data_IF_365221213482
#
_entry.id   IF_365221213482
#
_cell.length_a   1.000
_cell.length_b   1.000
_cell.length_c   1.000
_cell.angle_alpha   90.00
_cell.angle_beta   90.00
_cell.angle_gamma   90.00
#
_symmetry.space_group_name_H-M   'P 1'
#
loop_
_entity.id
_entity.type
_entity.pdbx_description
1 polymer ?
#
# COMPACT_ATOMS: atom_id res chain seq x y z
N UNK A 1 106.39 -44.32 -5.08
CA UNK A 1 106.15 -45.89 -5.95
C UNK A 1 104.47 -45.86 -6.03
N UNK A 2 104.25 -46.46 -7.37
CA UNK A 2 102.77 -46.82 -7.51
C UNK A 2 101.64 -46.36 -6.84
N UNK A 3 100.41 -45.91 -7.74
CA UNK A 3 99.84 -46.30 -8.91
C UNK A 3 98.44 -46.89 -8.01
N UNK A 4 97.16 -46.12 -8.16
CA UNK A 4 96.08 -46.91 -7.50
C UNK A 4 95.04 -46.60 -8.75
N UNK A 5 94.81 -47.16 -9.92
CA UNK A 5 93.37 -47.13 -10.80
C UNK A 5 92.40 -46.99 -10.63
N UNK A 6 91.46 -45.86 -10.16
CA UNK A 6 90.24 -45.91 -10.10
C UNK A 6 89.48 -45.95 -11.49
N UNK A 7 88.55 -47.18 -11.47
CA UNK A 7 87.67 -47.46 -12.91
C UNK A 7 86.43 -46.72 -12.85
N UNK A 8 86.64 -45.64 -13.04
CA UNK A 8 85.05 -45.07 -13.42
C UNK A 8 84.29 -45.55 -14.59
N UNK A 9 83.26 -46.14 -14.29
CA UNK A 9 81.96 -46.73 -15.12
C UNK A 9 81.35 -45.89 -15.04
N UNK A 10 81.13 -45.32 -17.06
CA UNK A 10 80.37 -44.78 -17.28
C UNK A 10 79.23 -45.26 -17.31
N UNK A 11 78.45 -44.99 -17.10
CA UNK A 11 76.38 -45.39 -17.06
C UNK A 11 76.41 -45.17 -18.39
N UNK A 12 75.36 -45.53 -19.38
CA UNK A 12 75.22 -44.93 -20.83
C UNK A 12 73.89 -44.06 -20.37
N UNK A 13 74.41 -43.00 -21.50
CA UNK A 13 73.59 -41.76 -21.19
C UNK A 13 71.64 -42.70 -21.73
N UNK A 14 72.01 -43.39 -22.50
CA UNK A 14 70.17 -44.20 -22.63
C UNK A 14 69.80 -44.41 -21.04
N UNK A 15 70.40 -44.69 -20.24
CA UNK A 15 70.08 -45.37 -19.05
C UNK A 15 69.08 -44.12 -18.24
N UNK A 16 70.28 -42.56 -17.97
CA UNK A 16 69.50 -41.58 -18.23
C UNK A 16 68.44 -41.01 -18.29
N UNK A 17 68.03 -41.34 -19.51
CA UNK A 17 66.69 -40.84 -20.06
C UNK A 17 65.75 -41.61 -19.88
N UNK A 18 65.72 -42.78 -19.65
CA UNK A 18 64.99 -43.67 -19.21
C UNK A 18 64.61 -43.40 -17.76
N UNK A 19 65.37 -43.43 -16.89
CA UNK A 19 65.32 -42.72 -15.65
C UNK A 19 64.49 -41.34 -15.57
N UNK A 20 64.95 -40.33 -16.46
CA UNK A 20 64.04 -39.15 -16.58
C UNK A 20 62.45 -39.25 -17.08
N UNK A 21 62.46 -40.31 -17.72
CA UNK A 21 61.07 -40.56 -18.34
C UNK A 21 60.16 -40.77 -17.50
N UNK A 22 60.63 -41.97 -16.65
CA UNK A 22 59.92 -42.93 -15.69
C UNK A 22 59.27 -41.44 -14.69
N UNK A 23 60.53 -40.87 -13.58
CA UNK A 23 60.19 -39.91 -13.31
C UNK A 23 59.10 -39.14 -13.70
N UNK A 24 59.41 -38.21 -14.65
CA UNK A 24 58.67 -37.60 -15.26
C UNK A 24 56.81 -37.80 -15.58
N UNK A 25 57.04 -39.05 -15.79
CA UNK A 25 55.62 -40.48 -15.70
C UNK A 25 54.99 -40.65 -14.28
N UNK A 26 55.40 -40.28 -13.21
CA UNK A 26 55.36 -40.43 -11.65
C UNK A 26 54.85 -39.08 -11.57
N UNK A 27 55.91 -37.89 -11.51
CA UNK A 27 55.43 -36.43 -11.21
C UNK A 27 53.90 -36.36 -12.09
N UNK A 28 54.10 -36.79 -13.58
CA UNK A 28 52.62 -36.25 -13.53
C UNK A 28 51.36 -36.70 -13.36
N UNK A 29 51.49 -37.97 -12.96
CA UNK A 29 50.61 -39.17 -12.32
C UNK A 29 50.25 -38.60 -11.37
N UNK A 30 51.43 -38.07 -10.06
CA UNK A 30 50.77 -37.52 -9.05
C UNK A 30 50.21 -36.04 -9.18
N UNK A 31 50.55 -34.84 -9.98
CA UNK A 31 50.11 -33.92 -10.48
C UNK A 31 48.59 -33.76 -10.82
N UNK A 32 48.09 -35.38 -11.66
CA UNK A 32 46.97 -35.76 -12.15
C UNK A 32 45.83 -35.91 -10.81
N UNK A 33 46.60 -36.67 -10.10
CA UNK A 33 45.35 -36.67 -8.73
C UNK A 33 45.45 -36.05 -8.09
N UNK A 34 46.14 -34.97 -7.60
CA UNK A 34 45.96 -33.34 -7.45
C UNK A 34 44.81 -32.71 -7.90
N UNK A 35 44.71 -32.86 -9.21
CA UNK A 35 43.93 -31.73 -10.05
C UNK A 35 42.65 -32.77 -9.97
N UNK A 36 42.11 -34.23 -9.72
CA UNK A 36 41.21 -34.74 -9.48
C UNK A 36 40.55 -34.25 -8.15
N UNK A 37 41.18 -34.67 -7.14
CA UNK A 37 40.82 -34.24 -5.79
C UNK A 37 40.20 -32.30 -5.75
N UNK A 38 41.18 -31.80 -6.37
CA UNK A 38 40.59 -30.56 -6.64
C UNK A 38 39.16 -30.22 -7.21
N UNK A 39 39.33 -30.81 -8.00
CA UNK A 39 37.81 -31.00 -9.11
C UNK A 39 36.98 -31.51 -8.52
N UNK A 40 37.11 -32.83 -7.48
CA UNK A 40 36.05 -33.48 -6.84
C UNK A 40 35.60 -32.44 -5.57
N UNK A 41 36.74 -31.70 -5.08
CA UNK A 41 36.22 -30.86 -3.75
C UNK A 41 35.44 -29.76 -4.36
N UNK A 42 36.03 -29.34 -5.37
CA UNK A 42 35.13 -27.79 -5.76
C UNK A 42 33.63 -28.45 -6.55
N UNK A 43 33.68 -29.77 -7.28
CA UNK A 43 32.38 -29.74 -7.46
C UNK A 43 31.62 -30.33 -6.33
N UNK A 44 32.07 -30.84 -4.91
CA UNK A 44 31.23 -31.11 -3.69
C UNK A 44 30.72 -29.61 -2.91
N UNK A 45 32.04 -28.95 -3.37
CA UNK A 45 31.60 -27.82 -2.54
C UNK A 45 30.38 -26.65 -3.47
N UNK A 46 30.74 -26.77 -4.44
CA UNK A 46 29.47 -26.16 -5.30
C UNK A 46 28.12 -26.55 -5.08
N UNK A 47 28.07 -28.00 -5.13
CA UNK A 47 26.57 -29.07 -5.25
C UNK A 47 26.07 -28.73 -3.97
N UNK A 48 26.81 -28.88 -2.55
CA UNK A 48 26.58 -28.38 -1.19
C UNK A 48 25.87 -26.64 -1.07
N UNK A 49 26.64 -25.49 -1.85
CA UNK A 49 26.14 -24.67 -2.03
C UNK A 49 24.84 -23.91 -2.16
N UNK A 50 25.05 -24.69 -3.30
CA UNK A 50 23.98 -24.85 -4.76
C UNK A 50 22.57 -25.49 -3.32
N UNK A 51 22.75 -26.35 -2.92
CA UNK A 51 21.59 -26.89 -2.40
C UNK A 51 20.84 -26.18 -1.48
N UNK A 52 22.20 -25.68 -0.41
CA UNK A 52 21.88 -25.22 0.82
C UNK A 52 21.02 -23.50 -0.11
N UNK A 53 21.23 -22.64 -1.35
CA UNK A 53 20.48 -22.23 -1.42
C UNK A 53 19.24 -22.11 -1.45
N UNK A 54 18.90 -23.27 -2.40
CA UNK A 54 18.00 -23.79 -2.85
C UNK A 54 16.81 -23.69 -1.65
N UNK A 55 17.06 -24.76 -0.68
CA UNK A 55 16.80 -24.73 0.82
C UNK A 55 16.35 -23.66 1.08
N UNK A 56 17.44 -22.74 1.79
CA UNK A 56 16.74 -21.05 1.85
C UNK A 56 16.04 -20.75 1.55
N UNK A 57 15.81 -20.52 0.13
CA UNK A 57 15.13 -19.49 -1.19
C UNK A 57 13.79 -20.24 -0.69
N UNK A 58 13.63 -21.54 -0.73
CA UNK A 58 12.44 -22.29 -0.63
C UNK A 58 11.87 -21.91 0.48
N UNK A 59 12.45 -21.29 1.99
CA UNK A 59 12.10 -21.57 3.29
C UNK A 59 11.54 -19.77 3.23
N UNK A 60 12.38 -18.99 2.55
CA UNK A 60 12.07 -17.49 2.70
C UNK A 60 11.13 -17.38 1.54
N UNK A 61 10.64 -18.36 0.95
CA UNK A 61 9.81 -18.02 -0.22
C UNK A 61 7.94 -18.52 0.75
N UNK A 62 8.39 -20.00 1.48
CA UNK A 62 7.33 -19.92 1.98
C UNK A 62 6.70 -19.34 3.80
N UNK A 63 7.99 -18.34 4.03
CA UNK A 63 7.70 -17.51 5.02
C UNK A 63 7.23 -16.33 4.39
N UNK A 64 7.41 -15.86 3.48
CA UNK A 64 6.75 -14.56 2.81
C UNK A 64 5.77 -15.01 2.50
N UNK A 65 5.14 -16.13 2.08
CA UNK A 65 3.89 -16.05 1.52
C UNK A 65 2.65 -16.38 2.30
N UNK A 66 3.26 -17.31 3.70
CA UNK A 66 2.82 -17.08 4.88
C UNK A 66 2.33 -15.61 5.17
N UNK A 67 3.46 -14.76 5.61
CA UNK A 67 2.86 -13.59 5.84
C UNK A 67 2.52 -12.62 5.44
N UNK A 68 1.85 -12.96 3.90
CA UNK A 68 1.38 -12.39 2.97
C UNK A 68 0.23 -12.63 3.31
N UNK A 69 -0.50 -13.81 3.23
CA UNK A 69 -1.88 -14.51 3.58
C UNK A 69 -2.06 -13.69 4.95
N UNK A 70 -1.32 -13.92 6.18
CA UNK A 70 -1.65 -13.50 7.60
C UNK A 70 -2.34 -11.86 7.04
N UNK A 71 -1.13 -10.87 6.54
CA UNK A 71 -1.35 -9.83 6.54
C UNK A 71 -2.88 -9.39 5.49
N UNK A 72 -3.11 -10.50 4.57
CA UNK A 72 -4.58 -10.50 4.31
C UNK A 72 -5.41 -10.38 4.96
N UNK A 73 -5.41 -11.41 5.45
CA UNK A 73 -6.06 -11.79 6.74
C UNK A 73 -6.50 -10.69 7.73
N UNK A 74 -5.75 -10.47 8.55
CA UNK A 74 -5.95 -9.33 9.10
C UNK A 74 -6.53 -7.98 8.61
N UNK A 75 -6.40 -7.39 7.57
CA UNK A 75 -7.23 -6.86 6.66
C UNK A 75 -8.51 -6.96 6.59
N UNK A 76 -8.41 -7.63 6.02
CA UNK A 76 -10.33 -8.51 5.73
C UNK A 76 -10.65 -8.58 6.82
N UNK A 77 -10.28 -8.59 8.44
CA UNK A 77 -10.80 -8.85 9.42
C UNK A 77 -11.15 -6.89 9.92
N UNK A 78 -10.30 -6.55 9.60
CA UNK A 78 -10.54 -4.86 10.48
C UNK A 78 -11.66 -3.93 9.40
N UNK A 79 -11.70 -4.47 7.48
CA UNK A 79 -13.04 -4.06 7.15
C UNK A 79 -13.88 -4.96 7.38
N UNK A 80 -14.47 -5.94 7.56
CA UNK A 80 -15.29 -6.34 8.23
C UNK A 80 -15.56 -5.83 9.40
N UNK A 81 -14.92 -5.55 10.98
CA UNK A 81 -15.33 -4.54 11.98
C UNK A 81 -15.72 -3.33 11.56
N UNK A 82 -14.84 -2.92 10.30
CA UNK A 82 -15.47 -1.27 10.38
C UNK A 82 -16.60 -1.25 9.45
N UNK A 83 -17.52 -2.20 8.63
CA UNK A 83 -18.58 -2.27 7.81
C UNK A 83 -19.99 -2.50 8.95
N UNK A 84 -19.16 -3.55 10.07
CA UNK A 84 -20.47 -3.71 11.15
C UNK A 84 -20.34 -3.03 12.29
N UNK A 85 -19.71 -2.01 12.37
CA UNK A 85 -19.41 -0.92 13.58
C UNK A 85 -20.88 -0.39 13.89
N UNK A 86 -21.41 0.14 12.72
CA UNK A 86 -21.86 1.04 13.23
C UNK A 86 -23.62 0.11 14.04
N UNK A 87 -23.59 -0.90 12.95
CA UNK A 87 -24.85 -2.05 13.71
C UNK A 87 -24.57 -2.54 14.99
N UNK A 88 -23.29 -2.90 15.39
CA UNK A 88 -22.93 -2.65 16.89
C UNK A 88 -23.41 -2.13 17.70
N UNK A 89 -23.28 -0.55 17.48
CA UNK A 89 -23.03 0.48 18.24
C UNK A 89 -24.20 1.02 18.23
N UNK A 90 -24.91 1.40 17.27
CA UNK A 90 -26.69 1.69 17.22
C UNK A 90 -27.72 0.55 18.00
N UNK A 91 -28.26 1.39 18.47
CA UNK A 91 -29.37 0.75 19.83
C UNK A 91 -30.51 -0.13 18.93
N UNK A 92 -31.46 0.90 18.29
CA UNK A 92 -32.04 0.56 17.28
C UNK A 92 -32.39 -0.41 16.44
N UNK A 93 -31.69 -1.25 16.09
CA UNK A 93 -31.12 -1.81 14.45
C UNK A 93 -32.49 -3.32 14.62
N UNK A 94 -32.97 -3.28 13.34
CA UNK A 94 -34.14 -4.64 12.84
C UNK A 94 -33.15 -5.77 12.47
N UNK A 95 -33.65 -6.79 13.01
CA UNK A 95 -32.93 -7.87 12.62
C UNK A 95 -32.70 -8.34 11.23
N UNK A 96 -33.01 -7.68 10.50
CA UNK A 96 -33.23 -7.74 8.69
C UNK A 96 -32.01 -6.87 8.19
N UNK A 97 -31.71 -5.40 8.72
CA UNK A 97 -30.65 -4.95 8.60
C UNK A 97 -29.59 -5.91 9.01
N UNK A 98 -29.00 -5.60 10.08
CA UNK A 98 -28.13 -6.72 10.86
C UNK A 98 -27.87 -7.73 9.81
N UNK A 99 -28.53 -8.24 9.32
CA UNK A 99 -28.33 -9.51 8.27
C UNK A 99 -27.56 -8.57 6.90
N UNK A 100 -28.30 -7.68 6.44
CA UNK A 100 -27.83 -7.39 5.39
C UNK A 100 -26.37 -6.97 5.63
N UNK A 101 -26.14 -5.69 6.58
CA UNK A 101 -24.95 -5.52 7.08
C UNK A 101 -24.23 -7.08 7.01
N UNK A 102 -24.26 -8.19 7.78
CA UNK A 102 -23.33 -8.99 8.36
C UNK A 102 -22.52 -9.97 6.66
N UNK A 103 -23.87 -9.59 5.64
CA UNK A 103 -23.72 -10.30 4.29
C UNK A 103 -22.78 -8.78 3.25
N UNK A 104 -22.81 -7.95 3.72
CA UNK A 104 -21.75 -6.76 2.81
C UNK A 104 -20.90 -6.96 3.61
N UNK A 105 -20.36 -7.04 4.87
CA UNK A 105 -18.99 -7.19 5.84
C UNK A 105 -18.52 -8.63 5.26
N UNK A 106 -18.92 -9.79 5.52
CA UNK A 106 -18.58 -10.75 4.56
C UNK A 106 -17.89 -10.61 3.35
N UNK A 107 -19.03 -9.77 2.30
CA UNK A 107 -18.30 -9.56 0.60
C UNK A 107 -17.15 -8.63 0.88
N UNK A 108 -17.54 -7.58 2.03
CA UNK A 108 -16.01 -6.74 1.61
C UNK A 108 -14.52 -6.99 2.25
N UNK A 109 -14.87 -8.10 3.29
CA UNK A 109 -13.98 -8.69 3.42
C UNK A 109 -13.30 -9.97 2.67
N UNK A 110 -14.00 -10.40 1.99
CA UNK A 110 -13.55 -11.53 1.24
C UNK A 110 -12.69 -11.19 -0.11
N UNK A 111 -13.21 -9.49 -0.56
CA UNK A 111 -12.77 -8.69 -1.45
C UNK A 111 -11.54 -8.18 -0.90
N UNK A 112 -11.40 -7.90 0.16
CA UNK A 112 -10.28 -7.39 1.12
C UNK A 112 -8.87 -8.41 1.20
N UNK A 113 -9.50 -10.18 1.26
CA UNK A 113 -8.90 -11.06 1.18
C UNK A 113 -8.18 -11.02 0.09
N UNK A 114 -8.62 -11.22 -1.25
CA UNK A 114 -8.44 -11.32 -2.21
C UNK A 114 -7.28 -10.48 -3.18
N UNK A 115 -7.79 -8.93 -2.93
CA UNK A 115 -6.69 -8.32 -3.50
C UNK A 115 -5.30 -8.50 -2.60
N UNK A 116 -5.25 -8.20 -1.31
CA UNK A 116 -3.88 -8.19 -0.77
C UNK A 116 -3.41 -9.41 -0.80
N UNK A 117 -4.29 -10.37 -1.11
CA UNK A 117 -3.31 -11.75 -1.67
C UNK A 117 -3.06 -11.93 -2.63
N UNK A 118 -3.95 -10.90 -3.47
CA UNK A 118 -3.06 -11.39 -5.20
C UNK A 118 -1.72 -11.04 -5.50
N UNK A 119 -1.16 -11.49 -6.34
CA UNK A 119 0.13 -10.78 -6.53
C UNK A 119 0.04 -9.32 -7.31
N UNK A 120 -1.01 -9.67 -8.42
CA UNK A 120 -1.34 -8.01 -9.26
C UNK A 120 -2.46 -7.74 -8.54
N UNK A 121 -3.05 -6.55 -7.75
CA UNK A 121 -3.92 -5.88 -7.22
C UNK A 121 -4.61 -5.21 -8.33
N UNK A 122 -5.86 -5.24 -8.16
CA UNK A 122 -7.00 -4.45 -9.55
C UNK A 122 -7.43 -3.01 -8.91
N UNK A 123 -8.08 -3.51 -7.76
CA UNK A 123 -8.50 -2.10 -6.86
C UNK A 123 -7.72 -1.57 -5.89
N UNK A 124 -6.69 -2.38 -5.27
CA UNK A 124 -6.06 -1.89 -3.91
C UNK A 124 -4.85 -0.81 -4.67
N UNK A 125 -4.85 0.35 -4.47
CA UNK A 125 -3.85 1.04 -5.03
C UNK A 125 -3.12 1.35 -3.83
N UNK A 126 -1.57 2.02 -4.41
CA UNK A 126 -0.59 2.10 -3.32
C UNK A 126 -0.38 1.40 -1.82
N UNK A 127 -0.67 -0.32 -2.53
CA UNK A 127 -0.07 -1.26 -1.75
C UNK A 127 1.37 -1.10 -0.66
N UNK A 128 2.03 -1.04 -1.49
CA UNK A 128 3.54 -0.52 -0.76
C UNK A 128 3.97 0.51 -0.08
N UNK A 129 2.82 1.51 -0.55
CA UNK A 129 2.75 3.10 0.50
C UNK A 129 2.15 2.50 1.02
N UNK A 130 2.93 2.24 2.70
CA UNK A 130 2.17 2.15 3.94
C UNK A 130 1.41 2.93 4.69
N UNK A 131 2.07 4.13 4.24
CA UNK A 131 1.02 5.26 4.70
C UNK A 131 -0.34 5.78 4.25
N UNK A 132 -0.01 5.72 3.07
CA UNK A 132 -1.20 6.08 2.41
C UNK A 132 -2.67 5.10 2.48
N UNK A 133 -2.71 4.15 2.31
CA UNK A 133 -3.98 2.84 3.02
C UNK A 133 -4.02 2.84 4.68
N UNK A 134 -3.13 2.93 4.95
CA UNK A 134 -3.27 3.14 6.63
C UNK A 134 -4.12 4.34 7.30
N UNK A 135 -3.68 5.37 5.88
CA UNK A 135 -4.00 6.78 7.26
C UNK A 135 -5.81 6.53 6.50
N UNK A 136 -6.24 6.26 5.35
CA UNK A 136 -7.52 6.02 4.58
C UNK A 136 -8.13 5.26 5.48
N UNK A 137 -7.70 4.03 6.20
CA UNK A 137 -8.27 3.21 6.68
C UNK A 137 -8.88 3.66 7.69
N UNK A 138 -7.66 4.26 8.54
CA UNK A 138 -8.20 4.82 10.11
C UNK A 138 -8.88 6.21 9.80
N UNK A 139 -9.21 7.09 8.98
CA UNK A 139 -9.95 7.88 8.84
C UNK A 139 -11.11 7.38 8.07
N UNK A 140 -11.80 6.37 7.83
CA UNK A 140 -12.80 5.85 7.41
C UNK A 140 -12.94 5.44 8.42
N UNK A 141 -11.99 4.47 9.65
CA UNK A 141 -13.07 3.82 10.31
C UNK A 141 -13.12 4.80 11.75
N UNK A 142 -12.19 5.79 11.51
CA UNK A 142 -12.39 6.54 12.99
C UNK A 142 -14.11 7.63 12.54
N UNK A 143 -14.11 8.07 11.07
CA UNK A 143 -15.41 8.92 10.42
C UNK A 143 -16.81 7.90 11.24
N UNK A 144 -16.93 6.32 10.36
CA UNK A 144 -18.05 5.96 10.87
C UNK A 144 -18.06 5.82 12.59
N UNK A 145 -17.02 5.92 13.08
CA UNK A 145 -16.94 5.59 14.73
C UNK A 145 -17.84 6.55 15.40
N UNK A 146 -17.25 7.63 14.94
CA UNK A 146 -17.22 8.78 15.67
C UNK A 146 -18.83 9.72 15.27
N UNK A 147 -19.27 9.13 14.29
CA UNK A 147 -20.57 9.29 13.48
C UNK A 147 -21.77 8.38 14.40
N UNK A 148 -21.35 7.02 14.66
CA UNK A 148 -21.90 6.11 14.89
C UNK A 148 -22.17 6.55 16.67
N UNK A 149 -20.99 6.92 17.41
CA UNK A 149 -21.59 7.69 18.72
C UNK A 149 -22.23 8.86 18.66
N UNK A 150 -22.14 9.23 17.91
CA UNK A 150 -22.79 10.52 17.78
C UNK A 150 -24.15 10.27 18.17
N UNK A 151 -24.73 9.36 16.93
CA UNK A 151 -26.38 8.97 16.91
C UNK A 151 -26.71 7.96 18.07
N UNK A 152 -25.85 7.00 18.19
CA UNK A 152 -25.97 6.56 19.68
C UNK A 152 -26.61 7.77 20.99
N UNK A 153 -26.08 8.52 20.66
CA UNK A 153 -25.98 9.56 22.18
C UNK A 153 -27.24 10.33 21.84
N UNK A 154 -28.02 10.06 20.52
CA UNK A 154 -29.13 10.42 20.94
C UNK A 154 -30.38 9.82 21.12
N UNK A 155 -30.19 8.20 21.44
CA UNK A 155 -30.84 7.77 21.94
C UNK A 155 -30.47 6.83 23.58
N UNK A 156 -29.02 7.21 23.84
CA UNK A 156 -28.40 6.53 25.17
C UNK A 156 -27.29 7.65 24.85
N UNK A 157 -27.70 8.90 26.06
CA UNK A 157 -26.81 9.70 26.56
C UNK A 157 -25.40 9.23 27.19
N UNK A 158 -24.53 9.66 26.70
CA UNK A 158 -23.21 8.93 28.17
C UNK A 158 -22.29 10.21 27.55
N UNK A 159 -21.33 10.74 28.77
CA UNK A 159 -20.22 11.66 28.49
C UNK A 159 -19.57 11.64 27.32
N UNK A 160 -19.07 10.36 27.04
CA UNK A 160 -18.32 9.95 25.83
C UNK A 160 -19.19 10.51 24.66
N UNK A 161 -20.25 10.35 24.22
CA UNK A 161 -21.62 10.39 23.00
C UNK A 161 -21.75 12.09 22.81
N UNK A 162 -21.86 12.50 24.39
CA UNK A 162 -22.29 14.49 24.22
C UNK A 162 -20.73 15.17 24.49
N UNK A 163 -19.73 14.69 24.31
CA UNK A 163 -18.50 14.80 24.38
C UNK A 163 -18.18 15.32 22.76
N UNK A 164 -18.37 13.94 21.78
CA UNK A 164 -18.18 13.95 20.84
C UNK A 164 -19.20 14.59 19.63
N UNK A 165 -20.30 14.52 20.05
CA UNK A 165 -21.52 15.28 19.67
C UNK A 165 -21.36 16.97 19.74
N UNK A 166 -20.51 17.20 20.83
CA UNK A 166 -20.30 18.73 21.14
C UNK A 166 -19.37 19.38 19.85
N UNK A 167 -18.28 18.58 19.94
CA UNK A 167 -17.28 18.83 19.15
C UNK A 167 -17.65 18.43 17.62
N UNK A 168 -18.80 17.61 17.02
CA UNK A 168 -19.36 17.71 15.91
C UNK A 168 -20.13 18.75 15.63
N UNK A 169 -21.11 19.28 16.76
CA UNK A 169 -22.16 20.47 17.06
C UNK A 169 -20.74 21.67 16.64
N UNK A 170 -19.75 22.15 17.40
CA UNK A 170 -19.09 23.44 17.36
C UNK A 170 -18.58 23.56 16.29
N UNK A 171 -18.06 22.28 15.12
CA UNK A 171 -17.82 22.50 14.28
C UNK A 171 -18.36 22.16 12.86
N UNK A 172 -19.30 21.66 12.97
CA UNK A 172 -20.93 22.18 11.91
C UNK A 172 -21.17 23.28 11.99
N UNK A 173 -21.17 24.36 13.08
CA UNK A 173 -21.74 25.47 13.50
C UNK A 173 -20.76 26.46 12.95
N UNK A 174 -19.91 26.29 13.47
CA UNK A 174 -18.38 27.39 12.94
C UNK A 174 -17.92 26.88 11.36
N UNK A 175 -18.30 25.84 10.78
CA UNK A 175 -18.23 25.74 9.21
C UNK A 175 -19.50 25.71 8.31
N UNK A 176 -20.95 26.22 8.99
CA UNK A 176 -21.84 26.55 8.41
C UNK A 176 -21.89 28.22 7.94
N UNK A 177 -21.04 28.59 6.89
CA UNK A 177 -21.30 29.59 6.76
C UNK A 177 -21.79 29.12 5.06
N UNK A 178 -22.04 30.82 4.33
CA UNK A 178 -23.01 30.73 3.00
C UNK A 178 -21.47 30.15 1.68
N UNK A 179 -21.88 28.91 1.20
CA UNK A 179 -21.72 28.14 0.32
C UNK A 179 -20.33 27.06 0.75
N UNK A 180 -20.39 26.92 2.07
CA UNK A 180 -19.17 26.64 2.56
C UNK A 180 -19.73 24.55 2.24
N UNK A 181 -18.96 23.78 2.48
CA UNK A 181 -19.64 22.64 2.21
C UNK A 181 -20.38 21.56 2.94
N UNK A 182 -19.89 22.12 4.55
CA UNK A 182 -20.95 21.69 5.28
C UNK A 182 -22.48 22.37 5.21
N UNK A 183 -22.17 23.48 5.32
CA UNK A 183 -23.96 23.80 4.72
C UNK A 183 -24.55 23.26 3.27
N UNK A 184 -23.50 23.15 2.44
CA UNK A 184 -23.99 22.10 1.17
C UNK A 184 -24.61 20.89 1.53
N UNK A 185 -23.95 20.33 2.26
CA UNK A 185 -24.11 19.04 2.81
C UNK A 185 -26.30 18.87 3.38
N UNK A 186 -26.41 20.34 3.71
CA UNK A 186 -27.70 20.07 4.25
C UNK A 186 -28.91 20.12 2.84
N UNK A 187 -28.17 20.58 1.44
CA UNK A 187 -29.12 20.00 0.68
C UNK A 187 -29.09 18.77 0.17
N UNK A 188 -28.83 17.42 0.54
CA UNK A 188 -29.06 16.33 0.44
C UNK A 188 -30.07 15.74 1.28
N UNK A 189 -30.73 16.75 2.13
CA UNK A 189 -32.31 16.65 2.85
C UNK A 189 -33.11 16.84 2.28
N UNK A 190 -34.20 15.76 2.66
CA UNK A 190 -36.06 15.87 1.92
C UNK A 190 -36.24 17.01 2.28
N UNK A 191 -37.08 17.78 0.97
CA UNK A 191 -38.09 18.96 1.59
C UNK A 191 -39.02 18.98 2.87
N UNK A 192 -38.72 19.62 3.43
CA UNK A 192 -39.90 19.55 4.47
C UNK A 192 -39.00 18.95 6.16
N UNK A 193 -37.37 18.93 5.94
CA UNK A 193 -36.89 17.98 7.21
C UNK A 193 -37.65 19.31 8.52
N UNK A 194 -37.39 18.29 9.41
CA UNK A 194 -37.59 19.51 10.90
C UNK A 194 -35.78 19.73 10.97
N UNK A 195 -36.03 21.05 12.09
CA UNK A 195 -34.57 21.40 12.79
C UNK A 195 -34.19 20.83 13.56
N UNK A 196 -34.51 19.56 14.11
CA UNK A 196 -33.51 18.79 14.90
C UNK A 196 -32.56 17.77 13.75
N UNK A 197 -33.39 17.45 12.37
CA UNK A 197 -32.61 16.78 11.45
C UNK A 197 -31.68 17.46 10.43
N UNK A 198 -32.24 19.09 10.75
CA UNK A 198 -31.22 19.58 10.14
C UNK A 198 -30.08 19.98 10.92
N UNK A 199 -30.05 20.17 12.25
CA UNK A 199 -28.94 20.61 13.32
C UNK A 199 -28.43 18.68 13.10
N UNK A 200 -28.92 17.74 12.91
CA UNK A 200 -28.03 15.88 13.24
C UNK A 200 -27.26 15.95 11.79
N UNK A 201 -27.79 16.27 10.67
CA UNK A 201 -26.77 16.32 9.25
C UNK A 201 -25.57 17.85 9.42
N UNK A 202 -26.10 18.59 9.99
CA UNK A 202 -25.19 19.52 10.90
C UNK A 202 -24.03 19.11 10.99
N UNK A 203 -24.23 18.48 12.10
CA UNK A 203 -23.29 18.13 13.18
C UNK A 203 -22.58 16.78 12.69
N UNK A 204 -23.05 16.09 12.22
CA UNK A 204 -22.38 14.72 11.59
C UNK A 204 -21.68 15.11 10.39
N UNK A 205 -22.09 16.20 9.44
CA UNK A 205 -21.23 17.07 8.51
C UNK A 205 -19.96 17.98 8.78
N UNK A 206 -20.37 18.77 9.78
CA UNK A 206 -18.97 18.93 10.76
C UNK A 206 -17.72 18.26 11.30
N UNK A 207 -18.37 16.57 11.78
CA UNK A 207 -17.15 15.89 12.52
C UNK A 207 -16.46 14.88 11.77
N UNK A 208 -17.29 14.23 10.30
CA UNK A 208 -17.16 13.77 9.03
C UNK A 208 -15.82 14.88 8.19
N UNK A 209 -16.42 16.49 8.25
CA UNK A 209 -15.34 17.18 7.70
C UNK A 209 -14.22 17.66 8.19
N UNK A 210 -14.00 17.71 9.78
CA UNK A 210 -12.97 17.57 10.62
C UNK A 210 -12.00 16.44 10.60
N UNK A 211 -12.51 14.94 10.61
CA UNK A 211 -11.83 13.89 10.70
C UNK A 211 -11.25 14.26 9.32
N UNK A 212 -11.64 14.48 7.82
CA UNK A 212 -11.44 14.25 6.80
C UNK A 212 -9.70 15.13 6.88
N UNK A 213 -10.01 16.45 7.38
CA UNK A 213 -8.99 17.64 7.35
C UNK A 213 -8.27 16.81 8.17
N UNK A 214 -8.34 16.47 9.30
CA UNK A 214 -6.90 15.68 9.83
C UNK A 214 -6.51 14.98 9.38
N UNK A 215 -6.87 14.13 8.55
CA UNK A 215 -6.10 13.05 8.32
C UNK A 215 -5.67 13.16 6.49
N UNK A 216 -6.14 14.56 6.10
CA UNK A 216 -5.22 15.15 5.24
C UNK A 216 -4.07 15.56 5.48
N UNK A 217 -4.28 16.38 6.68
CA UNK A 217 -3.04 17.27 7.24
C UNK A 217 -2.30 16.01 7.73
N UNK A 218 -2.35 14.99 8.24
CA UNK A 218 -1.38 14.13 9.11
C UNK A 218 -0.87 13.36 7.95
N UNK A 219 -1.27 13.12 6.55
CA UNK A 219 -0.84 12.29 5.60
C UNK A 219 0.28 12.99 4.83
N UNK A 220 0.15 14.52 4.75
CA UNK A 220 0.72 15.64 4.00
C UNK A 220 1.99 15.74 4.64
N UNK A 221 1.77 15.82 6.40
CA UNK A 221 2.98 15.74 7.04
C UNK A 221 4.02 14.37 7.12
N UNK A 222 3.28 12.98 6.94
CA UNK A 222 3.67 12.32 7.11
C UNK A 222 5.01 11.79 5.73
N UNK A 223 4.30 12.64 5.06
CA UNK A 223 5.15 12.91 2.87
C UNK A 223 6.20 13.50 3.09
N UNK A 224 5.77 14.74 3.92
CA UNK A 224 6.91 15.61 4.37
C UNK A 224 8.12 15.18 5.62
N UNK A 225 7.75 14.44 6.26
CA UNK A 225 8.58 13.52 7.23
C UNK A 225 9.44 12.46 6.98
N UNK A 226 9.29 12.45 5.32
CA UNK A 226 9.76 11.77 4.81
C UNK A 226 9.41 9.55 4.96
N UNK A 227 8.45 9.56 5.61
CA UNK A 227 7.87 8.47 5.65
C UNK A 227 7.11 7.50 4.75
N UNK A 228 7.53 8.60 3.05
CA UNK A 228 7.21 7.49 1.93
C UNK A 228 7.58 8.73 0.84
N UNK A 229 8.07 8.70 -0.08
CA UNK A 229 8.91 7.23 -0.44
C UNK A 229 10.27 6.99 0.57
N UNK A 230 10.65 5.61 0.76
CA UNK A 230 11.79 5.46 1.15
C UNK A 230 12.76 5.24 0.43
N UNK A 231 13.87 5.97 0.37
CA UNK A 231 15.28 6.20 -0.25
C UNK A 231 15.73 4.76 -0.51
N UNK A 232 16.21 4.26 -1.58
CA UNK A 232 16.86 2.94 -1.89
C UNK A 232 15.41 1.81 -1.97
N UNK A 233 14.43 1.66 -1.74
CA UNK A 233 13.44 0.86 -1.95
C UNK A 233 12.48 1.39 -3.54
N UNK A 234 13.04 0.25 -4.05
CA UNK A 234 12.30 0.40 -5.73
C UNK A 234 10.75 0.46 -5.69
N UNK A 235 10.09 1.21 -6.18
CA UNK A 235 8.49 1.37 -6.24
C UNK A 235 7.85 0.71 -7.34
N UNK A 236 7.67 -0.22 -7.61
CA UNK A 236 6.74 -0.98 -8.59
C UNK A 236 5.42 -0.45 -8.96
N UNK A 237 5.24 0.45 -9.97
CA UNK A 237 3.97 1.43 -10.62
C UNK A 237 3.32 0.06 -10.84
N UNK A 238 3.51 -1.13 -11.49
CA UNK A 238 2.26 -2.24 -11.48
C UNK A 238 1.45 -2.43 -10.97
N UNK A 239 2.36 -3.02 -9.43
CA UNK A 239 1.72 -3.18 -8.38
C UNK A 239 0.82 -2.20 -7.22
N UNK A 240 1.41 -1.09 -7.87
CA UNK A 240 1.09 0.28 -6.86
C UNK A 240 -0.27 1.21 -7.30
N UNK A 241 -0.12 0.78 -8.98
CA UNK A 241 -1.33 2.19 -9.72
C UNK A 241 -1.91 0.98 -10.98
N UNK A 242 -2.98 -0.03 -10.30
CA UNK A 242 -3.10 -1.10 -11.54
C UNK A 242 -4.18 -0.60 -12.54
N UNK A 243 -4.54 0.98 -12.35
CA UNK A 243 -5.43 1.48 -13.47
C UNK A 243 -4.48 2.33 -14.20
N UNK A 244 -3.19 2.65 -13.70
CA UNK A 244 -1.83 2.82 -14.51
C UNK A 244 -1.37 2.64 -15.51
N UNK A 245 -1.71 3.03 -16.48
CA UNK A 245 -0.67 1.67 -17.94
C UNK A 245 0.65 2.05 -17.86
N UNK A 246 1.85 2.17 -17.47
CA UNK A 246 2.80 2.65 -17.74
C UNK A 246 3.55 2.41 -19.16
N UNK A 247 2.60 1.26 -20.27
CA UNK A 247 3.01 1.47 -21.20
C UNK A 247 2.95 1.96 -22.49
N UNK A 248 1.46 2.57 -22.36
CA UNK A 248 0.54 3.43 -23.24
C UNK A 248 1.42 4.78 -23.33
N UNK A 249 2.72 4.82 -23.95
CA UNK A 249 3.05 6.04 -24.36
C UNK A 249 4.45 6.68 -24.01
N UNK A 250 5.26 7.48 -24.09
CA UNK A 250 6.48 7.83 -23.97
C UNK A 250 6.84 8.81 -22.88
N UNK A 251 5.45 9.63 -22.43
CA UNK A 251 5.72 10.66 -21.22
C UNK A 251 4.89 9.89 -20.29
N UNK A 252 5.34 9.59 -19.52
CA UNK A 252 4.95 8.66 -17.76
C UNK A 252 4.52 10.09 -17.17
N UNK A 253 5.68 10.53 -16.70
CA UNK A 253 5.67 11.64 -15.87
C UNK A 253 4.58 12.85 -16.41
N UNK A 254 4.47 12.73 -17.11
CA UNK A 254 3.65 13.80 -17.69
C UNK A 254 2.31 13.27 -17.37
N UNK A 255 1.96 12.33 -17.77
CA UNK A 255 0.13 11.36 -17.61
C UNK A 255 0.11 11.42 -16.22
N UNK A 256 1.04 11.08 -15.15
CA UNK A 256 1.12 10.96 -13.34
C UNK A 256 0.79 12.27 -13.14
N UNK A 257 1.30 13.43 -13.20
CA UNK A 257 0.90 14.77 -13.35
C UNK A 257 -0.47 15.25 -13.41
N UNK A 258 -0.53 15.14 -14.81
CA UNK A 258 -2.00 15.06 -15.26
C UNK A 258 -3.12 14.62 -14.34
N UNK A 259 -2.90 13.29 -14.18
CA UNK A 259 -3.84 12.29 -13.58
C UNK A 259 -3.96 12.99 -11.68
N UNK A 260 -2.81 13.04 -11.11
CA UNK A 260 -2.15 13.92 -9.94
C UNK A 260 -3.16 15.39 -9.99
N UNK A 261 -3.08 16.13 -10.95
CA UNK A 261 -4.11 17.47 -11.06
C UNK A 261 -5.49 17.05 -11.29
N UNK A 262 -5.72 15.89 -11.94
CA UNK A 262 -7.64 15.89 -12.18
C UNK A 262 -8.19 15.60 -10.25
N UNK A 263 -7.02 14.02 -9.82
CA UNK A 263 -7.53 13.92 -8.56
C UNK A 263 -7.27 15.07 -7.35
N UNK A 264 -6.49 16.02 -7.44
CA UNK A 264 -6.48 16.77 -6.75
C UNK A 264 -7.72 17.82 -6.49
N UNK A 265 -7.87 18.40 -7.93
CA UNK A 265 -9.34 19.46 -8.55
C UNK A 265 -10.63 18.63 -8.46
N UNK A 266 -10.47 17.51 -8.28
CA UNK A 266 -11.96 16.62 -8.06
C UNK A 266 -11.79 16.32 -6.62
N UNK A 267 -11.16 16.55 -5.67
CA UNK A 267 -11.03 16.23 -4.26
C UNK A 267 -11.45 17.73 -3.61
N UNK A 268 -10.83 18.70 -4.43
CA UNK A 268 -11.51 19.84 -3.97
C UNK A 268 -12.88 20.15 -4.21
N UNK A 269 -13.33 19.82 -5.52
CA UNK A 269 -14.88 20.05 -6.00
C UNK A 269 -15.52 19.35 -5.28
N UNK A 270 -15.48 17.88 -5.00
CA UNK A 270 -16.79 16.79 -5.00
C UNK A 270 -17.31 16.97 -3.56
N UNK A 271 -16.71 17.60 -2.41
CA UNK A 271 -17.69 18.29 -1.31
C UNK A 271 -18.61 19.28 -1.54
N UNK A 272 -18.81 20.14 -2.80
CA UNK A 272 -19.89 20.74 -3.17
C UNK A 272 -20.56 20.34 -4.05
N UNK A 273 -19.87 19.39 -5.16
CA UNK A 273 -20.84 19.06 -6.22
C UNK A 273 -21.70 17.34 -5.84
N UNK A 274 -21.04 16.79 -4.87
CA UNK A 274 -21.81 15.64 -4.15
C UNK A 274 -23.34 15.91 -3.65
N UNK A 275 -23.15 16.93 -3.07
CA UNK A 275 -24.58 17.72 -2.33
C UNK A 275 -25.29 18.21 -3.43
N UNK A 276 -25.14 19.10 -4.36
CA UNK A 276 -25.76 19.28 -5.26
C UNK A 276 -26.13 18.22 -6.42
N UNK A 277 -25.33 17.37 -6.41
CA UNK A 277 -25.68 16.25 -7.74
C UNK A 277 -27.21 15.30 -6.82
N UNK A 278 -26.54 15.01 -5.29
CA UNK A 278 -27.81 14.71 -4.56
C UNK A 278 -29.43 14.81 -4.60
N UNK A 279 -29.15 16.23 -4.36
CA UNK A 279 -30.17 17.62 -4.52
C UNK A 279 -31.20 17.55 -5.45
N UNK A 280 -30.36 17.08 -6.57
CA UNK A 280 -30.71 17.49 -7.89
C UNK A 280 -31.40 16.25 -8.72
N UNK A 281 -31.11 14.77 -8.28
CA UNK A 281 -31.66 13.95 -8.16
C UNK A 281 -32.72 13.22 -7.95
N UNK A 282 -32.67 13.41 -6.40
CA UNK A 282 -34.12 14.10 -5.71
C UNK A 282 -35.35 14.26 -6.25
N UNK A 283 -35.29 14.92 -7.10
CA UNK A 283 -36.17 15.93 -7.78
C UNK A 283 -36.69 14.82 -9.24
N UNK A 284 -35.88 13.63 -9.33
CA UNK A 284 -36.14 12.87 -10.55
C UNK A 284 -36.22 10.89 -9.75
N UNK A 285 -35.91 11.14 -8.38
CA UNK A 285 -35.47 9.70 -7.80
C UNK A 285 -35.96 9.98 -6.56
N UNK A 286 -36.41 8.89 -5.81
CA UNK A 286 -36.79 8.82 -4.80
C UNK A 286 -35.52 9.73 -3.03
N UNK A 287 -35.90 10.41 -2.64
CA UNK A 287 -35.33 10.83 -1.32
C UNK A 287 -34.41 10.71 -0.82
N UNK A 288 -33.05 10.69 -0.36
CA UNK A 288 -32.46 10.29 0.33
C UNK A 288 -32.71 10.74 1.42
N UNK A 289 -33.33 9.12 2.49
CA UNK A 289 -33.70 9.37 3.76
C UNK A 289 -32.53 9.54 4.73
N UNK A 290 -32.23 10.89 4.63
CA UNK A 290 -31.31 10.70 5.85
C UNK A 290 -31.68 10.73 7.51
N UNK A 291 -32.88 10.02 7.65
CA UNK A 291 -33.73 10.45 8.71
C UNK A 291 -33.17 8.95 9.38
N UNK A 292 -32.62 7.86 8.88
CA UNK A 292 -32.40 6.43 9.32
C UNK A 292 -30.62 7.05 9.58
N UNK A 293 -29.74 6.60 11.05
CA UNK A 293 -29.07 6.83 11.57
C UNK A 293 -27.74 6.25 10.72
N UNK A 294 -27.98 5.15 10.13
CA UNK A 294 -27.61 4.18 9.54
C UNK A 294 -27.47 5.03 8.24
N UNK A 295 -28.36 5.45 7.61
CA UNK A 295 -28.22 6.60 6.04
C UNK A 295 -27.53 7.71 6.13
N UNK A 296 -27.74 8.42 7.44
CA UNK A 296 -26.75 9.60 8.24
C UNK A 296 -25.24 9.14 7.93
N UNK A 297 -25.01 8.06 9.08
CA UNK A 297 -22.96 7.66 9.31
C UNK A 297 -22.78 7.60 7.55
N UNK A 298 -23.21 6.49 6.83
CA UNK A 298 -22.53 6.55 5.58
C UNK A 298 -22.33 7.22 4.38
N UNK A 299 -23.21 8.21 4.41
CA UNK A 299 -24.08 9.24 3.35
C UNK A 299 -22.67 10.05 3.83
N UNK A 300 -22.82 10.59 5.17
CA UNK A 300 -21.44 11.68 5.34
C UNK A 300 -19.70 11.12 5.85
N UNK A 301 -20.26 9.44 6.04
CA UNK A 301 -18.77 9.65 5.43
C UNK A 301 -18.48 9.38 3.84
N UNK A 302 -19.27 8.76 3.42
CA UNK A 302 -19.12 8.87 1.75
C UNK A 302 -18.80 10.10 1.55
N UNK A 303 -19.71 11.19 1.48
CA UNK A 303 -19.64 12.55 1.44
C UNK A 303 -17.90 13.25 2.08
N UNK A 304 -17.55 12.51 3.15
CA UNK A 304 -15.85 13.49 3.59
C UNK A 304 -14.64 12.27 3.28
N UNK A 305 -14.96 11.68 3.62
CA UNK A 305 -13.79 10.19 2.67
C UNK A 305 -13.80 10.33 0.71
N UNK A 306 -14.47 10.11 0.02
CA UNK A 306 -14.41 10.33 -1.55
C UNK A 306 -13.39 11.42 -1.30
N UNK A 307 -13.83 12.82 -1.19
CA UNK A 307 -12.85 13.82 -1.92
C UNK A 307 -11.27 13.83 -1.22
N UNK A 308 -11.34 13.60 0.47
CA UNK A 308 -9.88 13.32 1.18
C UNK A 308 -9.37 12.11 0.16
N UNK A 309 -9.65 10.66 0.00
CA UNK A 309 -9.15 10.07 -0.72
C UNK A 309 -8.82 10.62 -1.85
N UNK A 310 -9.58 10.94 -2.80
CA UNK A 310 -9.07 11.84 -4.33
C UNK A 310 -7.51 12.77 -3.89
N UNK A 311 -7.64 13.62 -2.74
CA UNK A 311 -6.85 14.78 -2.49
C UNK A 311 -5.36 13.72 -2.28
N UNK A 312 -5.12 12.57 -1.26
CA UNK A 312 -4.33 11.33 -1.09
C UNK A 312 -3.67 11.07 -2.49
N UNK A 313 -4.81 10.36 -3.63
CA UNK A 313 -4.47 10.02 -4.29
C UNK A 313 -3.59 11.09 -5.41
N UNK A 314 -3.71 11.71 -5.07
CA UNK A 314 -3.34 13.04 -6.10
C UNK A 314 -2.11 13.89 -6.10
N UNK A 315 -1.80 13.84 -4.48
CA UNK A 315 -0.68 14.27 -3.93
C UNK A 315 0.38 12.62 -4.14
N UNK A 316 -0.11 11.71 -3.68
CA UNK A 316 0.92 10.61 -3.99
C UNK A 316 1.26 10.21 -5.11
N UNK A 317 0.44 10.37 -6.56
CA UNK A 317 0.89 10.52 -7.62
C UNK A 317 1.92 11.22 -8.37
N UNK A 318 1.76 12.55 -7.82
CA UNK A 318 2.69 13.15 -7.73
C UNK A 318 3.61 13.47 -7.48
N UNK A 319 4.03 12.85 -6.35
CA UNK A 319 5.41 12.14 -5.41
C UNK A 319 5.83 11.29 -6.05
N UNK A 320 4.77 10.37 -6.89
CA UNK A 320 6.09 9.22 -7.86
C UNK A 320 6.34 9.66 -9.10
N UNK A 321 5.52 10.56 -9.52
CA UNK A 321 6.07 11.19 -10.94
C UNK A 321 7.50 12.17 -10.34
N UNK A 322 7.21 12.52 -9.37
CA UNK A 322 8.92 13.61 -8.65
C UNK A 322 9.61 12.34 -8.85
N UNK A 323 9.66 11.29 -8.39
CA UNK A 323 10.53 10.28 -8.03
C UNK A 323 11.41 9.55 -9.32
N UNK A 324 10.21 9.14 -10.35
CA UNK A 324 10.66 8.99 -11.64
C UNK A 324 11.71 10.33 -12.47
N UNK A 325 11.10 11.17 -12.39
CA UNK A 325 12.04 12.29 -13.20
C UNK A 325 13.08 12.55 -12.11
N UNK A 326 13.33 12.29 -10.92
CA UNK A 326 14.96 12.34 -10.45
C UNK A 326 15.79 11.21 -10.48
N UNK A 327 15.10 10.05 -10.83
CA UNK A 327 15.76 8.78 -11.04
C UNK A 327 16.14 9.29 -12.74
N UNK A 328 15.42 10.11 -13.60
CA UNK A 328 15.94 9.99 -15.24
C UNK A 328 17.18 11.01 -15.15
N UNK A 329 16.82 12.00 -14.21
CA UNK A 329 18.23 13.03 -13.94
C UNK A 329 19.17 12.26 -13.49
N UNK A 330 18.89 11.50 -12.93
CA UNK A 330 20.76 10.94 -12.31
C UNK A 330 21.03 9.89 -13.53
N UNK A 331 20.22 9.22 -13.85
CA UNK A 331 20.41 8.31 -15.49
C UNK A 331 21.20 9.04 -16.28
N UNK A 332 20.97 10.43 -16.42
CA UNK A 332 21.42 11.30 -17.89
C UNK A 332 22.70 11.82 -17.47
N UNK A 333 22.78 11.92 -16.29
CA UNK A 333 24.02 12.18 -15.50
C UNK A 333 25.33 10.93 -15.36
N UNK A 334 25.12 10.13 -15.20
CA UNK A 334 25.84 8.74 -14.99
C UNK A 334 26.66 8.36 -16.21
N UNK A 335 25.68 8.98 -17.38
CA UNK A 335 25.63 8.69 -18.80
C UNK A 335 26.09 9.45 -19.94
N UNK A 336 26.30 10.85 -19.18
CA UNK A 336 27.49 11.66 -19.81
C UNK A 336 28.58 11.41 -20.23
N UNK A 337 29.19 11.88 -21.46
CA UNK A 337 30.46 11.75 -22.41
C UNK A 337 31.76 11.80 -21.38
N UNK A 338 31.73 11.89 -20.21
CA UNK A 338 32.86 11.75 -19.50
C UNK A 338 33.80 10.58 -19.57
N UNK A 339 32.94 9.46 -19.78
CA UNK A 339 33.29 7.88 -19.50
C UNK A 339 34.05 7.56 -20.35
N UNK A 340 34.40 8.17 -21.61
CA UNK A 340 35.55 8.17 -22.71
C UNK A 340 37.08 8.69 -22.52
N UNK A 341 37.61 8.71 -21.24
CA UNK A 341 38.78 9.19 -21.25
C UNK A 341 39.94 7.86 -20.98
#
# INVERSE_FOLDING_TARGET
MQSGDTFSAKVPQRLRQVNQRVAGRDESRHNLGKIEAICHNVAKNIGTRARQRIGSDRIEGGKAVMTRIAGAFVRAILVAVMVVLPSVILVDMTTDTQQMVALIAIFAAALTFVEYNAIYPSLVEFRDAKPFNRIRFLMLFATVFLLSLIERGRVEPSTLTELVEAVGALIGAAMDFPYSPVRLARLMMADGANQAQVEAVRTAAGMAYLTSLISLSVFVLMLRAGAWPQPGVPFNVWVNLPTFEPSAGSDVVGRLNRDARINIALGFLLPFLIPAVVSLSSAGFAPLQLTSSQTLIWTMTAWAFLPASLFMRGIAMGRVAGMIRDKQRLGTLSNGPFLHA
#
